data_IF_952808437360
#
_entry.id   IF_952808437360
#
_cell.length_a   1.000
_cell.length_b   1.000
_cell.length_c   1.000
_cell.angle_alpha   90.00
_cell.angle_beta   90.00
_cell.angle_gamma   90.00
#
_symmetry.space_group_name_H-M   'P 1'
#
loop_
_entity.id
_entity.type
_entity.pdbx_description
1 polymer ?
#
# COMPACT_ATOMS: atom_id res chain seq x y z
N UNK A 1 -42.23 69.80 -27.71
CA UNK A 1 -41.57 68.46 -28.18
C UNK A 1 -40.21 67.74 -27.17
N UNK A 2 -40.30 67.95 -25.75
CA UNK A 2 -39.33 67.11 -25.43
C UNK A 2 -39.56 66.72 -23.92
N UNK A 3 -40.78 66.39 -24.00
CA UNK A 3 -41.45 65.29 -22.46
C UNK A 3 -41.59 63.62 -22.80
N UNK A 4 -41.81 63.67 -24.06
CA UNK A 4 -42.03 62.30 -24.23
C UNK A 4 -40.72 61.26 -24.52
N UNK A 5 -39.38 62.04 -24.81
CA UNK A 5 -38.48 61.42 -24.51
C UNK A 5 -38.01 60.59 -23.19
N UNK A 6 -38.44 60.77 -22.42
CA UNK A 6 -37.86 60.30 -20.63
C UNK A 6 -38.80 59.33 -20.32
N UNK A 7 -39.85 58.64 -20.47
CA UNK A 7 -40.55 57.81 -19.92
C UNK A 7 -40.51 56.42 -20.83
N UNK A 8 -40.01 56.64 -22.06
CA UNK A 8 -39.44 55.20 -22.39
C UNK A 8 -37.89 55.04 -22.24
N UNK A 9 -37.24 55.05 -21.66
CA UNK A 9 -36.40 54.87 -20.90
C UNK A 9 -36.32 53.76 -19.16
N UNK A 10 -37.49 54.50 -18.89
CA UNK A 10 -37.32 53.51 -17.34
C UNK A 10 -38.72 52.63 -17.75
N UNK A 11 -39.23 52.23 -19.00
CA UNK A 11 -39.88 50.82 -18.87
C UNK A 11 -38.92 49.72 -19.73
N UNK A 12 -37.77 50.31 -20.04
CA UNK A 12 -36.71 49.39 -20.64
C UNK A 12 -36.00 48.21 -19.41
N UNK A 13 -35.60 49.23 -18.38
CA UNK A 13 -34.88 48.63 -17.25
C UNK A 13 -36.11 47.85 -16.20
N UNK A 14 -36.86 47.94 -16.77
CA UNK A 14 -37.96 46.77 -15.71
C UNK A 14 -38.25 45.52 -16.53
N UNK A 15 -37.56 45.33 -17.51
CA UNK A 15 -37.58 43.74 -18.10
C UNK A 15 -36.42 43.22 -18.00
N UNK A 16 -35.18 43.29 -17.94
CA UNK A 16 -34.11 43.06 -17.95
C UNK A 16 -33.39 41.86 -16.41
N UNK A 17 -34.69 41.43 -15.55
CA UNK A 17 -34.47 41.15 -14.59
C UNK A 17 -34.94 39.71 -14.68
N UNK A 18 -35.68 39.31 -15.19
CA UNK A 18 -36.41 37.82 -15.63
C UNK A 18 -35.24 36.87 -16.09
N UNK A 19 -33.91 37.41 -16.12
CA UNK A 19 -32.64 35.99 -16.16
C UNK A 19 -32.68 34.79 -15.72
N UNK A 20 -33.10 33.77 -16.27
CA UNK A 20 -33.26 32.74 -16.48
C UNK A 20 -33.25 31.85 -14.97
N UNK A 21 -34.15 31.81 -14.47
CA UNK A 21 -34.38 30.61 -13.25
C UNK A 21 -34.65 29.11 -14.16
N UNK A 22 -33.30 28.45 -14.31
CA UNK A 22 -33.30 27.25 -15.01
C UNK A 22 -34.56 26.34 -14.63
N UNK A 23 -35.28 26.40 -15.98
CA UNK A 23 -36.24 25.04 -15.25
C UNK A 23 -35.71 24.08 -14.18
N UNK A 24 -36.29 23.68 -12.96
CA UNK A 24 -35.61 22.40 -12.05
C UNK A 24 -35.77 21.54 -13.18
N UNK A 25 -34.71 20.86 -12.58
CA UNK A 25 -34.31 19.75 -13.84
C UNK A 25 -34.91 18.31 -14.30
N UNK A 26 -36.00 18.17 -13.00
CA UNK A 26 -36.85 17.41 -12.73
C UNK A 26 -38.15 17.92 -12.77
N UNK A 27 -38.41 19.03 -13.34
CA UNK A 27 -39.81 20.19 -13.29
C UNK A 27 -40.85 19.89 -12.08
N UNK A 28 -40.17 19.87 -11.55
CA UNK A 28 -40.79 20.26 -9.92
C UNK A 28 -41.47 21.67 -9.93
N UNK A 29 -42.56 21.95 -8.81
CA UNK A 29 -43.40 22.76 -9.08
C UNK A 29 -42.50 23.86 -8.41
N UNK A 30 -42.76 25.61 -8.58
CA UNK A 30 -41.87 26.31 -8.14
C UNK A 30 -42.07 26.46 -6.93
N UNK A 31 -41.04 26.30 -5.78
CA UNK A 31 -40.63 26.14 -4.66
C UNK A 31 -40.48 25.08 -3.91
N UNK A 32 -40.94 23.78 -4.99
CA UNK A 32 -40.67 22.51 -4.50
C UNK A 32 -39.58 22.05 -3.59
N UNK A 33 -38.88 22.57 -2.86
CA UNK A 33 -37.45 22.31 -2.29
C UNK A 33 -37.57 22.30 -0.92
N UNK A 34 -36.56 21.68 -0.23
CA UNK A 34 -36.33 21.64 1.23
C UNK A 34 -37.66 21.25 1.80
N UNK A 35 -38.52 22.39 2.33
CA UNK A 35 -39.56 22.18 3.07
C UNK A 35 -40.63 21.35 2.85
N UNK A 36 -40.70 21.18 1.41
CA UNK A 36 -41.83 20.56 1.10
C UNK A 36 -41.47 19.18 1.09
N UNK A 37 -39.79 18.52 0.98
CA UNK A 37 -39.09 17.31 1.17
C UNK A 37 -39.23 16.84 2.77
N UNK A 38 -39.45 17.66 3.54
CA UNK A 38 -39.23 17.84 4.91
C UNK A 38 -40.55 17.46 5.46
N UNK A 39 -41.83 17.89 5.35
CA UNK A 39 -43.15 17.34 4.99
C UNK A 39 -43.10 15.75 5.49
N UNK A 40 -42.56 14.97 4.01
CA UNK A 40 -42.58 13.73 4.17
C UNK A 40 -41.64 12.99 4.66
N UNK A 41 -40.55 13.93 4.46
CA UNK A 41 -38.90 12.92 5.44
C UNK A 41 -39.21 13.72 6.74
N UNK A 42 -39.69 13.35 7.27
CA UNK A 42 -39.56 14.03 8.78
C UNK A 42 -38.86 13.96 10.08
N UNK A 43 -38.60 12.15 9.68
CA UNK A 43 -37.38 11.95 10.32
C UNK A 43 -35.72 11.86 9.85
N UNK A 44 -35.73 12.61 9.03
CA UNK A 44 -34.81 13.21 8.44
C UNK A 44 -34.50 14.65 9.51
N UNK A 45 -35.44 15.49 9.42
CA UNK A 45 -34.82 16.81 10.14
C UNK A 45 -33.89 16.32 11.27
N UNK A 46 -34.14 15.37 12.21
CA UNK A 46 -33.06 15.18 12.99
C UNK A 46 -31.66 14.96 12.72
N UNK A 47 -31.45 14.77 11.65
CA UNK A 47 -30.07 14.64 11.26
C UNK A 47 -30.08 15.84 10.51
N UNK A 48 -30.37 16.86 10.35
CA UNK A 48 -30.05 18.25 9.86
C UNK A 48 -29.89 19.29 11.38
N UNK A 49 -29.92 18.43 12.49
CA UNK A 49 -29.73 19.19 14.07
C UNK A 49 -28.13 18.97 13.99
N UNK A 50 -27.47 18.02 13.29
CA UNK A 50 -26.22 17.92 13.59
C UNK A 50 -25.28 19.01 13.37
N UNK A 51 -24.57 18.91 14.50
CA UNK A 51 -23.50 21.16 14.05
C UNK A 51 -22.66 20.75 12.96
N UNK A 52 -22.80 20.63 11.92
CA UNK A 52 -21.78 20.52 10.75
C UNK A 52 -22.88 20.02 9.69
N UNK A 53 -23.40 20.97 9.22
CA UNK A 53 -24.52 20.45 8.14
C UNK A 53 -24.12 20.63 6.61
N UNK A 54 -24.02 19.58 5.41
CA UNK A 54 -23.27 19.95 4.65
C UNK A 54 -24.24 21.50 3.55
N UNK A 55 -23.56 22.18 2.94
CA UNK A 55 -24.00 23.29 2.77
C UNK A 55 -25.28 23.03 1.65
N UNK A 56 -25.37 22.16 0.75
CA UNK A 56 -27.05 22.05 -0.41
C UNK A 56 -27.58 21.22 0.29
N UNK A 57 -27.21 20.80 1.75
CA UNK A 57 -28.68 20.08 2.48
C UNK A 57 -28.90 21.68 3.41
N UNK A 58 -28.60 22.47 3.70
CA UNK A 58 -28.76 23.45 4.58
C UNK A 58 -29.56 24.39 4.00
N UNK A 59 -29.32 24.49 2.72
CA UNK A 59 -29.69 25.35 1.59
C UNK A 59 -31.25 24.68 1.18
N UNK A 60 -31.79 23.29 1.90
CA UNK A 60 -32.75 22.71 1.07
C UNK A 60 -32.64 22.10 -0.38
N UNK A 61 -31.67 22.01 -0.85
CA UNK A 61 -31.49 21.77 -2.23
C UNK A 61 -31.34 19.78 -2.15
N UNK A 62 -32.21 19.49 -2.01
CA UNK A 62 -31.91 17.85 -1.97
C UNK A 62 -32.46 17.56 -3.49
N UNK A 63 -32.74 17.99 -4.50
CA UNK A 63 -32.63 17.94 -5.78
C UNK A 63 -31.51 18.08 -6.57
N UNK A 64 -30.36 18.58 -5.91
CA UNK A 64 -29.22 18.63 -6.08
C UNK A 64 -28.14 17.14 -6.50
N UNK A 65 -28.66 16.23 -5.55
CA UNK A 65 -28.21 14.99 -5.76
C UNK A 65 -29.11 14.04 -5.41
N UNK A 66 -30.34 14.13 -5.39
CA UNK A 66 -31.29 13.30 -5.22
C UNK A 66 -32.05 13.36 -6.45
N UNK A 67 -33.26 12.49 -7.44
CA UNK A 67 -33.81 12.86 -8.22
C UNK A 67 -35.53 12.10 -7.20
N UNK A 68 -36.10 13.43 -6.90
CA UNK A 68 -37.12 13.20 -6.03
C UNK A 68 -38.64 11.78 -7.05
N UNK A 69 -38.78 11.90 -8.28
CA UNK A 69 -39.29 10.64 -8.75
C UNK A 69 -39.12 9.27 -9.10
N UNK A 70 -38.06 9.16 -9.32
CA UNK A 70 -37.27 7.91 -9.45
C UNK A 70 -35.80 7.81 -9.75
N UNK A 71 -35.37 6.69 -9.26
CA UNK A 71 -33.83 6.61 -10.01
C UNK A 71 -33.29 5.09 -9.90
N UNK A 72 -33.14 4.45 -10.73
CA UNK A 72 -31.89 3.29 -10.48
C UNK A 72 -31.11 3.27 -9.90
N UNK A 73 -30.30 4.60 -9.12
CA UNK A 73 -29.52 4.05 -8.03
C UNK A 73 -29.63 4.15 -6.47
N UNK A 74 -29.63 3.79 -5.78
CA UNK A 74 -30.21 3.63 -4.15
C UNK A 74 -29.99 4.80 -3.82
N UNK A 75 -31.14 4.66 -2.45
CA UNK A 75 -31.90 6.26 -2.09
C UNK A 75 -32.26 8.10 -3.04
N UNK A 76 -32.40 7.41 -4.19
CA UNK A 76 -32.86 7.99 -4.89
C UNK A 76 -31.52 9.01 -5.79
N UNK A 77 -30.52 8.56 -5.55
CA UNK A 77 -29.48 9.49 -5.63
C UNK A 77 -29.66 9.65 -7.46
N UNK A 78 -29.46 11.23 -7.77
CA UNK A 78 -29.38 11.10 -9.37
C UNK A 78 -28.31 10.55 -9.73
N UNK A 79 -27.13 11.03 -9.69
CA UNK A 79 -26.23 10.50 -10.17
C UNK A 79 -25.15 9.53 -9.23
N UNK A 80 -24.11 8.53 -9.47
CA UNK A 80 -23.13 7.93 -8.80
C UNK A 80 -22.79 8.98 -7.92
N UNK A 81 -22.52 8.69 -6.55
CA UNK A 81 -22.18 9.26 -5.49
C UNK A 81 -20.91 10.10 -6.12
N UNK A 82 -19.90 9.48 -6.74
CA UNK A 82 -18.72 10.54 -6.96
C UNK A 82 -18.83 11.57 -8.22
N UNK A 83 -19.50 11.47 -8.96
CA UNK A 83 -20.23 12.12 -10.23
C UNK A 83 -21.01 13.26 -9.70
N UNK A 84 -21.43 13.08 -8.41
CA UNK A 84 -22.59 14.26 -7.97
C UNK A 84 -21.40 15.36 -6.80
N UNK A 85 -20.56 14.17 -6.50
CA UNK A 85 -19.49 14.83 -5.65
C UNK A 85 -18.33 16.01 -6.13
N UNK A 86 -18.00 15.34 -7.52
CA UNK A 86 -17.07 15.71 -8.03
C UNK A 86 -17.40 17.42 -8.93
N UNK A 87 -18.91 17.30 -9.07
CA UNK A 87 -19.50 18.35 -9.99
C UNK A 87 -19.34 20.01 -9.12
N UNK A 88 -19.04 19.49 -7.87
CA UNK A 88 -19.16 20.55 -7.00
C UNK A 88 -17.30 20.90 -6.36
N UNK A 89 -17.30 19.94 -6.15
CA UNK A 89 -16.14 19.69 -5.28
C UNK A 89 -14.76 18.91 -6.33
N UNK A 90 -14.24 19.59 -7.79
CA UNK A 90 -13.95 19.26 -8.95
C UNK A 90 -12.26 19.47 -8.67
N UNK A 91 -11.83 20.19 -7.15
CA UNK A 91 -10.30 20.20 -7.00
C UNK A 91 -10.09 19.33 -5.88
N UNK A 92 -10.34 18.04 -5.60
CA UNK A 92 -10.15 17.28 -4.33
C UNK A 92 -9.18 16.30 -5.27
N UNK A 93 -9.15 16.13 -6.49
CA UNK A 93 -8.12 15.44 -7.06
C UNK A 93 -7.90 16.55 -7.88
N UNK A 94 -5.97 17.14 -7.30
CA UNK A 94 -5.27 17.69 -8.40
C UNK A 94 -5.49 17.30 -10.06
N UNK A 95 -5.33 18.37 -10.87
CA UNK A 95 -4.60 17.73 -12.25
C UNK A 95 -3.58 17.53 -12.08
N UNK A 96 -2.32 17.58 -11.48
CA UNK A 96 -1.14 17.13 -11.60
C UNK A 96 -0.98 16.20 -9.97
N UNK A 97 -2.08 15.25 -9.66
CA UNK A 97 -1.50 14.55 -8.24
C UNK A 97 -0.52 13.18 -9.11
N UNK A 98 0.59 12.97 -8.13
CA UNK A 98 1.32 11.95 -8.09
C UNK A 98 0.83 10.63 -7.41
N UNK A 99 0.02 10.97 -6.51
CA UNK A 99 -0.43 10.10 -5.70
C UNK A 99 -1.96 10.36 -5.63
N UNK A 100 -2.91 9.33 -5.43
CA UNK A 100 -4.12 9.40 -5.11
C UNK A 100 -4.43 8.18 -4.45
N UNK A 101 -5.03 8.22 -3.39
CA UNK A 101 -5.74 7.32 -2.03
C UNK A 101 -6.87 6.91 -3.26
N UNK A 102 -6.97 5.53 -2.69
CA UNK A 102 -7.91 4.42 -3.73
C UNK A 102 -8.85 4.53 -3.54
N UNK A 103 -9.60 4.84 -2.07
CA UNK A 103 -11.17 4.75 -1.86
C UNK A 103 -11.76 6.31 -2.80
N UNK A 104 -10.51 7.21 -2.29
CA UNK A 104 -10.62 8.68 -3.47
C UNK A 104 -11.03 8.40 -4.63
N UNK A 105 -9.95 8.07 -5.77
CA UNK A 105 -9.70 7.17 -6.69
C UNK A 105 -11.04 5.98 -7.53
N UNK A 106 -11.58 5.45 -6.60
CA UNK A 106 -12.78 5.16 -6.29
C UNK A 106 -14.03 5.49 -6.42
N UNK A 107 -14.05 6.65 -6.13
CA UNK A 107 -15.25 7.90 -5.61
C UNK A 107 -16.37 7.34 -4.38
N UNK A 108 -15.38 6.70 -3.57
CA UNK A 108 -16.30 6.09 -2.46
C UNK A 108 -15.97 6.99 -0.78
N UNK A 109 -16.64 8.37 -1.52
CA UNK A 109 -16.57 9.57 -0.70
C UNK A 109 -16.98 9.60 0.76
N UNK A 110 -18.01 8.57 0.88
CA UNK A 110 -19.42 8.29 1.55
C UNK A 110 -18.47 7.33 2.43
N UNK A 111 -17.43 6.49 2.75
CA UNK A 111 -16.58 5.89 3.55
C UNK A 111 -16.30 6.76 4.66
N UNK A 112 -15.69 8.18 4.40
CA UNK A 112 -15.27 8.74 5.17
C UNK A 112 -16.17 10.21 5.30
N UNK A 113 -17.40 10.60 4.66
CA UNK A 113 -17.53 11.96 4.51
C UNK A 113 -19.10 11.50 4.78
N UNK A 114 -20.03 12.43 5.96
CA UNK A 114 -21.45 12.17 5.48
C UNK A 114 -21.89 12.76 4.76
N UNK A 115 -22.66 12.69 3.44
CA UNK A 115 -22.66 13.81 2.49
C UNK A 115 -23.79 14.66 2.60
N UNK A 116 -24.76 14.17 4.06
CA UNK A 116 -25.93 15.30 4.83
C UNK A 116 -25.27 16.25 5.65
N UNK A 117 -24.78 15.68 7.04
CA UNK A 117 -24.61 16.39 8.49
C UNK A 117 -23.46 15.29 8.98
N UNK A 118 -22.73 15.90 10.13
CA UNK A 118 -21.69 14.74 11.17
C UNK A 118 -21.77 15.70 12.08
N UNK A 119 -21.43 14.83 13.23
CA UNK A 119 -20.72 15.58 14.28
C UNK A 119 -19.67 15.93 14.25
N UNK A 120 -18.20 15.57 13.43
CA UNK A 120 -17.40 16.44 13.11
C UNK A 120 -17.41 17.30 12.16
N UNK A 121 -16.02 18.15 12.27
CA UNK A 121 -15.92 19.14 11.29
C UNK A 121 -15.52 18.34 9.77
N UNK A 122 -15.94 18.95 8.59
CA UNK A 122 -15.78 18.62 7.96
C UNK A 122 -17.12 17.68 7.05
N UNK A 123 -17.73 16.81 7.54
CA UNK A 123 -18.84 15.43 7.42
C UNK A 123 -18.09 14.37 7.75
N UNK A 124 -16.85 14.59 8.85
CA UNK A 124 -16.22 13.24 8.23
C UNK A 124 -17.39 12.13 9.24
N UNK A 125 -17.04 10.92 8.96
CA UNK A 125 -17.28 9.88 9.87
C UNK A 125 -17.27 9.70 11.10
N UNK A 126 -15.87 10.09 11.43
CA UNK A 126 -15.42 9.56 12.72
C UNK A 126 -14.42 10.90 13.10
N UNK A 127 -13.68 11.04 13.97
CA UNK A 127 -12.80 12.18 14.74
C UNK A 127 -11.24 11.58 14.71
N UNK A 128 -10.62 12.79 14.14
CA UNK A 128 -8.38 12.33 14.05
C UNK A 128 -8.19 11.08 13.54
N UNK A 129 -7.41 10.42 13.71
CA UNK A 129 -6.51 8.84 13.04
C UNK A 129 -7.52 8.02 13.55
N UNK A 130 -8.41 7.95 14.01
CA UNK A 130 -9.40 6.41 13.99
C UNK A 130 -10.47 6.60 13.01
N UNK A 131 -10.79 7.62 12.27
CA UNK A 131 -11.32 7.87 10.66
C UNK A 131 -10.10 6.79 9.86
N UNK A 132 -9.16 7.34 9.85
CA UNK A 132 -7.99 6.39 9.25
C UNK A 132 -8.23 4.64 9.19
N UNK A 133 -8.18 4.29 10.61
CA UNK A 133 -7.90 3.27 11.43
C UNK A 133 -8.85 2.20 11.21
N UNK A 134 -10.09 2.68 10.81
CA UNK A 134 -11.30 1.93 10.31
C UNK A 134 -11.03 1.07 9.03
N UNK A 135 -10.01 1.53 8.46
CA UNK A 135 -9.38 0.83 6.84
C UNK A 135 -7.55 0.35 7.54
N UNK A 136 -7.22 1.18 7.98
CA UNK A 136 -5.59 1.29 7.90
C UNK A 136 -5.56 0.67 9.79
N UNK A 137 -5.74 -0.35 10.20
CA UNK A 137 -6.11 -1.29 11.32
C UNK A 137 -4.48 -1.37 11.62
N UNK A 138 -3.97 -1.80 10.90
CA UNK A 138 -2.14 -2.30 11.40
C UNK A 138 -1.59 -1.11 11.61
N UNK A 139 -1.80 -0.53 11.26
CA UNK A 139 -1.30 0.88 10.98
C UNK A 139 -1.48 1.30 12.31
N UNK A 140 -2.87 1.12 13.43
CA UNK A 140 -3.28 1.76 14.43
C UNK A 140 -2.92 0.99 15.54
N UNK A 141 -3.22 -0.60 15.52
CA UNK A 141 -2.08 -1.38 15.88
C UNK A 141 -0.79 -0.93 16.18
N UNK A 142 0.20 -0.76 15.45
CA UNK A 142 1.49 -0.33 15.34
C UNK A 142 1.97 0.51 16.08
N UNK A 143 1.57 1.69 15.89
CA UNK A 143 1.43 2.93 16.60
C UNK A 143 1.08 2.85 18.15
N UNK A 144 0.23 2.56 18.46
CA UNK A 144 -0.43 1.92 19.59
C UNK A 144 0.45 0.84 20.44
N UNK A 145 1.47 0.15 20.06
CA UNK A 145 2.24 -0.85 20.72
C UNK A 145 3.18 -0.28 20.71
N UNK A 146 4.13 0.52 19.50
CA UNK A 146 5.40 0.68 19.60
C UNK A 146 6.03 1.48 21.30
N UNK A 147 6.76 1.63 21.75
CA UNK A 147 7.40 2.29 22.69
C UNK A 147 7.95 3.54 22.37
N UNK A 148 8.24 3.74 20.86
CA UNK A 148 8.87 5.28 21.04
C UNK A 148 8.00 6.18 20.16
N UNK A 149 6.75 6.44 20.29
CA UNK A 149 5.88 6.86 19.18
C UNK A 149 6.62 8.07 18.57
N UNK A 150 6.03 8.41 17.15
CA UNK A 150 6.49 9.77 16.48
C UNK A 150 5.32 10.83 17.03
N UNK A 151 5.54 11.95 17.89
CA UNK A 151 4.46 12.88 18.61
C UNK A 151 3.49 13.43 17.47
N UNK A 152 4.34 13.81 15.77
CA UNK A 152 2.93 14.07 15.42
C UNK A 152 2.02 12.91 14.73
N UNK A 153 2.41 11.82 14.96
CA UNK A 153 1.46 10.82 14.37
C UNK A 153 0.44 10.23 15.68
N UNK A 154 0.28 10.73 16.59
CA UNK A 154 -0.42 10.60 17.76
C UNK A 154 -1.54 11.53 18.37
N UNK A 155 -0.92 12.57 17.53
CA UNK A 155 -2.05 13.59 17.47
C UNK A 155 -2.52 14.01 16.35
N UNK A 156 -2.52 13.92 14.90
CA UNK A 156 -3.06 13.64 13.64
C UNK A 156 -2.30 13.58 12.68
N UNK A 157 -2.92 12.02 11.75
CA UNK A 157 -1.96 11.80 10.32
C UNK A 157 -1.80 13.08 9.38
N UNK A 158 -3.24 13.99 9.61
CA UNK A 158 -3.02 15.05 8.38
C UNK A 158 -1.53 15.81 8.83
N UNK A 159 -0.90 16.28 9.72
CA UNK A 159 0.56 16.69 9.66
C UNK A 159 1.28 16.52 8.82
N UNK A 160 1.60 15.51 8.02
CA UNK A 160 2.25 14.63 6.96
C UNK A 160 1.54 14.26 5.44
N UNK A 161 0.25 13.54 5.91
CA UNK A 161 -0.47 13.31 4.63
C UNK A 161 -1.42 14.21 4.64
N UNK A 162 -1.97 13.86 2.92
CA UNK A 162 -3.12 14.45 2.19
C UNK A 162 -3.82 13.21 2.13
N UNK A 163 -4.97 13.35 2.77
CA UNK A 163 -6.24 12.10 2.47
C UNK A 163 -6.66 12.23 1.23
N UNK A 164 -6.75 12.82 0.36
CA UNK A 164 -7.27 13.17 -0.80
C UNK A 164 -5.99 12.20 -2.07
N UNK A 165 -5.56 13.26 -2.38
CA UNK A 165 -4.37 13.39 -2.86
C UNK A 165 -3.11 13.96 -3.10
N UNK A 166 -1.81 13.66 -3.17
CA UNK A 166 -0.43 14.90 -3.53
C UNK A 166 0.02 15.21 -4.57
N UNK A 167 0.23 16.19 -4.89
CA UNK A 167 0.98 16.21 -5.84
C UNK A 167 2.63 16.22 -6.25
N UNK A 168 3.21 15.92 -4.38
CA UNK A 168 4.52 16.16 -4.33
C UNK A 168 5.16 14.73 -4.32
N UNK A 169 4.09 13.73 -3.96
CA UNK A 169 4.95 12.44 -3.28
C UNK A 169 4.21 11.16 -3.44
N UNK A 170 4.76 9.91 -3.79
CA UNK A 170 3.83 8.52 -3.98
C UNK A 170 3.15 7.87 -2.83
N UNK A 171 3.56 8.58 -1.44
CA UNK A 171 2.72 8.12 -0.20
C UNK A 171 2.00 8.97 0.39
N UNK A 172 0.91 9.49 -0.26
CA UNK A 172 -0.23 10.86 -0.25
C UNK A 172 0.78 11.89 0.64
N UNK A 173 2.28 12.00 0.92
CA UNK A 173 2.65 12.80 1.89
C UNK A 173 2.64 14.10 1.30
N UNK A 174 2.40 15.48 2.03
CA UNK A 174 2.08 17.04 2.08
C UNK A 174 3.33 17.61 1.36
N UNK A 175 4.78 17.15 1.22
CA UNK A 175 6.00 17.86 0.69
C UNK A 175 6.76 16.06 0.86
N UNK A 176 8.05 16.68 0.17
CA UNK A 176 9.08 15.37 0.07
C UNK A 176 9.92 15.05 1.42
N UNK A 177 10.76 14.12 1.31
CA UNK A 177 11.49 13.98 2.59
C UNK A 177 12.75 13.99 1.86
N UNK A 178 13.80 15.07 2.40
CA UNK A 178 13.41 14.97 3.82
C UNK A 178 13.08 16.40 4.32
N UNK A 179 12.50 17.08 3.60
CA UNK A 179 12.10 18.76 3.62
C UNK A 179 10.59 18.49 4.23
N UNK A 180 9.38 17.46 4.63
CA UNK A 180 8.64 17.47 5.57
C UNK A 180 9.06 16.81 6.68
N UNK A 181 10.11 16.85 6.78
CA UNK A 181 11.10 16.45 8.01
C UNK A 181 11.47 17.63 8.97
N UNK A 182 12.74 18.21 7.55
CA UNK A 182 12.65 19.44 8.21
C UNK A 182 12.20 20.41 7.97
N UNK A 183 11.05 20.81 8.71
CA UNK A 183 10.28 21.65 8.86
C UNK A 183 9.95 22.04 10.26
N UNK A 184 9.91 20.66 10.89
CA UNK A 184 9.91 20.49 12.53
C UNK A 184 11.61 19.98 13.19
N UNK A 185 12.17 19.84 12.36
CA UNK A 185 13.64 18.78 12.65
C UNK A 185 14.62 19.73 11.56
N UNK A 186 15.67 20.48 13.01
CA UNK A 186 16.36 21.76 12.32
C UNK A 186 17.43 20.83 12.38
N UNK A 187 18.29 20.47 11.19
CA UNK A 187 18.86 19.63 11.10
C UNK A 187 20.27 20.21 11.00
N UNK A 188 20.87 21.46 11.44
CA UNK A 188 21.49 22.42 11.57
C UNK A 188 21.65 23.03 12.81
N UNK A 189 20.95 22.00 14.13
CA UNK A 189 21.75 21.95 15.37
C UNK A 189 22.13 21.69 15.76
N UNK A 190 22.96 22.24 16.42
CA UNK A 190 24.07 21.39 17.18
C UNK A 190 24.03 20.01 17.84
N UNK A 191 22.58 19.91 18.30
CA UNK A 191 22.09 18.81 19.01
C UNK A 191 21.67 17.17 17.86
N UNK A 192 21.22 17.94 16.71
CA UNK A 192 20.67 17.42 15.82
C UNK A 192 22.24 16.41 14.81
N UNK A 193 23.62 17.56 14.67
CA UNK A 193 24.52 16.95 14.28
C UNK A 193 25.35 16.29 15.35
N UNK A 194 25.09 16.36 16.96
CA UNK A 194 26.05 15.34 17.55
C UNK A 194 24.89 13.87 17.81
N UNK A 195 23.98 13.91 17.69
CA UNK A 195 22.60 12.97 17.98
C UNK A 195 23.10 11.70 16.34
N UNK A 196 23.97 12.41 15.34
CA UNK A 196 24.00 12.33 14.13
C UNK A 196 25.82 11.51 13.82
N UNK A 197 26.17 11.45 15.20
CA UNK A 197 27.64 11.33 15.55
C UNK A 197 28.50 12.85 14.18
N UNK A 198 28.04 13.71 14.19
CA UNK A 198 28.76 14.88 13.16
C UNK A 198 28.62 14.41 11.62
N UNK A 199 28.48 13.34 11.26
CA UNK A 199 28.27 13.13 10.11
C UNK A 199 26.93 13.80 9.60
N UNK A 200 26.79 14.20 7.49
CA UNK A 200 26.05 14.96 7.79
C UNK A 200 24.86 14.42 6.72
N UNK A 201 23.75 14.13 7.84
CA UNK A 201 23.05 12.91 7.43
C UNK A 201 21.45 13.99 6.98
N UNK A 202 21.42 14.94 7.14
CA UNK A 202 20.21 16.34 7.05
C UNK A 202 19.43 16.49 5.60
N UNK A 203 20.39 15.69 4.96
CA UNK A 203 19.57 16.27 3.84
C UNK A 203 19.51 14.68 2.73
N UNK A 204 20.00 13.77 3.73
CA UNK A 204 19.90 12.13 3.59
C UNK A 204 17.92 11.79 3.49
N UNK A 205 17.22 10.95 2.77
CA UNK A 205 16.09 10.69 3.53
C UNK A 205 15.62 9.86 4.76
N UNK A 206 15.58 10.82 5.73
CA UNK A 206 15.43 10.31 7.05
C UNK A 206 15.06 9.00 6.97
N UNK A 207 13.59 8.82 6.50
CA UNK A 207 12.79 6.46 6.37
C UNK A 207 13.75 6.23 6.19
N UNK A 208 15.36 6.07 5.60
CA UNK A 208 16.16 5.25 5.53
C UNK A 208 16.90 4.77 6.51
N UNK A 209 16.78 5.43 7.56
CA UNK A 209 16.87 4.83 9.07
C UNK A 209 15.96 4.93 9.93
N UNK A 210 14.88 5.75 10.17
CA UNK A 210 14.07 6.27 11.21
C UNK A 210 12.89 5.77 10.15
N UNK A 211 11.60 5.27 11.66
CA UNK A 211 10.17 4.90 11.04
C UNK A 211 9.46 5.80 11.44
N UNK A 212 9.25 6.88 10.47
CA UNK A 212 8.30 7.89 10.80
C UNK A 212 6.90 7.85 11.61
N UNK A 213 6.41 6.91 11.97
CA UNK A 213 5.54 6.42 12.72
C UNK A 213 5.70 5.93 13.90
N UNK A 214 6.95 5.56 14.58
CA UNK A 214 7.28 5.05 15.50
C UNK A 214 7.82 3.55 15.32
N UNK A 215 8.74 3.51 16.69
CA UNK A 215 9.14 2.26 16.46
C UNK A 215 9.16 1.67 17.94
N UNK A 216 10.38 0.55 18.17
CA UNK A 216 10.51 0.09 19.38
C UNK A 216 12.25 0.42 20.17
N UNK A 217 12.75 1.18 18.88
CA UNK A 217 14.11 1.83 18.95
C UNK A 217 14.50 3.17 19.84
N UNK A 218 15.16 3.67 20.41
CA UNK A 218 15.45 5.41 20.13
C UNK A 218 15.78 5.59 19.08
N UNK A 219 15.09 7.10 19.43
CA UNK A 219 15.24 8.41 18.07
C UNK A 219 14.31 7.44 17.14
N UNK A 220 13.51 6.77 17.51
CA UNK A 220 12.48 5.76 16.14
C UNK A 220 13.23 5.57 15.13
N UNK A 221 14.21 4.85 15.44
CA UNK A 221 15.07 3.88 14.45
C UNK A 221 14.18 2.79 13.74
N UNK A 222 14.46 2.30 12.46
CA UNK A 222 13.77 1.42 12.24
C UNK A 222 13.70 -0.62 13.13
N UNK A 223 13.11 -1.47 13.55
CA UNK A 223 13.32 -2.03 15.05
C UNK A 223 14.18 -2.71 14.60
N UNK A 224 14.88 -3.03 12.99
CA UNK A 224 16.10 -3.82 12.50
C UNK A 224 17.45 -2.96 12.58
N UNK A 225 17.86 -2.62 13.19
CA UNK A 225 19.22 -1.75 13.19
C UNK A 225 20.53 -2.59 12.79
N UNK A 226 21.21 -2.04 11.82
CA UNK A 226 22.71 -2.89 11.55
C UNK A 226 23.44 -2.56 12.81
N UNK A 227 24.57 -3.41 13.18
CA UNK A 227 24.98 -3.35 14.30
C UNK A 227 25.74 -1.98 14.64
N UNK A 228 26.34 -1.69 13.34
CA UNK A 228 27.77 -0.78 13.42
C UNK A 228 27.16 0.55 13.23
N UNK A 229 25.57 0.81 13.01
CA UNK A 229 25.06 2.11 13.10
C UNK A 229 24.33 1.72 14.38
N UNK A 230 23.57 0.97 15.08
CA UNK A 230 23.55 0.91 17.04
C UNK A 230 24.50 1.29 17.46
N UNK A 231 25.91 0.92 16.98
CA UNK A 231 26.87 1.19 17.89
C UNK A 231 28.03 2.28 17.57
N UNK A 232 26.88 3.52 16.99
CA UNK A 232 27.41 4.49 16.72
C UNK A 232 28.89 4.93 16.07
N UNK A 233 29.86 3.61 14.84
CA UNK A 233 30.52 3.18 14.43
C UNK A 233 30.63 3.74 13.02
N UNK A 234 29.98 4.72 12.61
CA UNK A 234 29.94 5.23 11.11
C UNK A 234 31.43 4.88 10.43
N UNK A 235 32.24 5.34 11.17
CA UNK A 235 33.77 5.17 10.41
C UNK A 235 34.23 4.01 9.89
N UNK A 236 33.59 2.96 10.67
CA UNK A 236 33.78 1.82 10.34
C UNK A 236 33.92 1.58 8.69
N UNK A 237 32.66 2.46 8.03
CA UNK A 237 32.30 2.03 6.76
C UNK A 237 32.46 3.53 6.34
N UNK A 238 32.12 4.64 6.09
CA UNK A 238 32.45 5.81 6.04
C UNK A 238 33.80 6.66 5.89
N UNK A 239 34.38 7.80 5.19
CA UNK A 239 35.42 8.27 5.64
C UNK A 239 34.93 8.90 6.86
N UNK A 240 35.90 9.75 7.55
CA UNK A 240 35.81 10.24 9.29
C UNK A 240 34.84 11.68 8.84
N UNK A 241 34.27 11.74 9.96
CA UNK A 241 33.31 12.75 9.81
C UNK A 241 33.61 14.28 9.23
N UNK A 242 34.96 14.46 10.19
CA UNK A 242 35.64 15.98 9.41
C UNK A 242 36.06 15.53 7.92
N UNK A 243 35.81 14.65 6.93
CA UNK A 243 36.11 14.78 5.72
C UNK A 243 35.10 15.73 4.64
N UNK A 244 35.73 16.55 3.86
CA UNK A 244 35.02 16.98 3.07
C UNK A 244 33.24 16.17 2.55
N UNK A 245 34.17 14.55 2.14
CA UNK A 245 33.25 13.23 1.41
C UNK A 245 32.90 12.54 2.67
N UNK A 246 32.72 12.87 4.18
CA UNK A 246 32.14 11.83 5.46
C UNK A 246 31.46 11.12 5.06
N UNK A 247 30.46 10.98 3.82
CA UNK A 247 29.51 10.35 3.67
C UNK A 247 29.83 9.23 2.70
N UNK A 248 31.51 9.20 2.17
CA UNK A 248 32.12 8.22 0.86
C UNK A 248 32.24 7.33 1.78
N UNK A 249 31.73 5.61 1.32
CA UNK A 249 32.86 4.51 1.57
C UNK A 249 33.94 4.16 1.39
N UNK A 250 34.22 3.77 2.52
CA UNK A 250 36.11 3.63 2.37
C UNK A 250 36.87 2.07 1.36
N UNK A 251 35.73 1.72 1.19
CA UNK A 251 35.54 0.35 -0.33
C UNK A 251 34.02 0.48 -0.79
N UNK A 252 34.49 0.09 -2.17
CA UNK A 252 33.01 -0.26 -3.10
C UNK A 252 32.61 -1.49 -2.81
N UNK A 253 31.57 -1.70 -3.17
CA UNK A 253 30.55 -2.79 -3.08
C UNK A 253 30.57 -3.70 -1.92
N UNK A 254 30.91 -5.24 -2.46
CA UNK A 254 30.73 -6.54 -1.85
C UNK A 254 32.28 -6.57 -0.65
N UNK A 255 33.64 -5.66 -1.29
CA UNK A 255 34.52 -5.24 -0.60
C UNK A 255 34.25 -4.62 0.61
N UNK A 256 33.52 -3.97 0.76
CA UNK A 256 33.18 -3.33 1.87
C UNK A 256 32.99 -3.98 2.86
N UNK A 257 31.30 -4.75 2.37
CA UNK A 257 30.71 -5.87 3.64
C UNK A 257 31.92 -7.13 3.78
N UNK A 258 33.14 -7.68 2.61
CA UNK A 258 33.63 -8.96 3.10
C UNK A 258 34.58 -8.44 4.11
N UNK A 259 35.07 -7.25 4.32
CA UNK A 259 36.04 -6.78 5.50
C UNK A 259 35.34 -7.33 7.12
N UNK A 260 34.17 -7.79 7.07
CA UNK A 260 33.52 -8.49 8.45
C UNK A 260 32.55 -8.96 8.02
N UNK A 261 32.09 -9.77 6.95
CA UNK A 261 30.75 -10.93 6.42
C UNK A 261 31.75 -11.84 5.69
N UNK A 262 32.96 -11.90 6.05
CA UNK A 262 34.00 -12.77 5.50
C UNK A 262 32.93 -14.67 5.31
N UNK A 263 32.80 -14.73 6.70
CA UNK A 263 32.31 -16.36 6.61
C UNK A 263 30.99 -16.35 5.96
N UNK A 264 30.35 -15.67 5.95
CA UNK A 264 29.04 -15.28 5.21
C UNK A 264 28.61 -15.60 4.09
N UNK A 265 29.46 -14.32 3.63
CA UNK A 265 30.61 -14.11 1.77
C UNK A 265 30.85 -15.49 1.33
N UNK A 266 31.58 -16.07 1.94
CA UNK A 266 32.35 -17.48 1.96
C UNK A 266 31.16 -18.60 1.35
N UNK A 267 30.10 -18.97 2.35
CA UNK A 267 28.91 -19.99 2.51
C UNK A 267 28.35 -19.38 1.49
N UNK A 268 27.69 -18.57 0.79
CA UNK A 268 27.34 -18.18 -0.75
C UNK A 268 27.81 -18.76 -1.71
N UNK A 269 29.16 -17.90 -1.50
CA UNK A 269 30.03 -18.36 -2.92
C UNK A 269 30.66 -20.29 -3.13
N UNK A 270 30.75 -20.09 -2.04
CA UNK A 270 31.20 -22.11 -2.00
C UNK A 270 30.06 -22.88 -2.67
N UNK A 271 28.71 -22.10 -3.04
CA UNK A 271 27.81 -23.10 -3.49
C UNK A 271 27.85 -23.52 -4.66
N UNK A 272 27.29 -24.32 -5.31
CA UNK A 272 27.23 -25.06 -6.49
C UNK A 272 26.11 -23.55 -7.58
N UNK A 273 24.78 -23.19 -6.94
CA UNK A 273 24.02 -22.77 -7.76
C UNK A 273 24.17 -21.07 -7.08
N UNK A 274 24.36 -20.19 -7.41
CA UNK A 274 24.82 -18.72 -7.05
C UNK A 274 23.50 -17.76 -8.21
N UNK A 275 22.79 -17.35 -6.51
CA UNK A 275 21.35 -16.41 -7.11
C UNK A 275 22.10 -15.21 -7.81
N UNK A 276 21.45 -14.55 -9.02
CA UNK A 276 22.33 -13.96 -9.57
C UNK A 276 22.23 -12.43 -9.16
N UNK A 277 21.04 -12.29 -8.36
CA UNK A 277 21.55 -10.69 -7.56
C UNK A 277 22.88 -10.47 -6.36
N UNK A 278 23.02 -11.98 -5.86
CA UNK A 278 24.16 -11.92 -4.92
C UNK A 278 25.81 -10.74 -5.66
N UNK A 279 25.69 -11.67 -7.25
CA UNK A 279 26.97 -11.10 -7.97
C UNK A 279 26.87 -9.82 -8.75
N UNK A 280 25.41 -9.76 -8.30
CA UNK A 280 25.56 -8.19 -9.99
C UNK A 280 26.39 -6.96 -8.63
N UNK A 281 26.26 -5.74 -9.75
CA UNK A 281 26.89 -4.57 -9.69
C UNK A 281 26.35 -4.29 -7.77
N UNK A 282 25.22 -4.09 -7.52
CA UNK A 282 24.82 -3.98 -5.58
C UNK A 282 24.79 -5.11 -5.08
N UNK A 283 25.22 -6.11 -5.69
CA UNK A 283 25.36 -7.07 -4.81
C UNK A 283 23.91 -7.13 -3.49
N UNK A 284 24.41 -7.59 -1.93
CA UNK A 284 23.87 -7.43 -1.00
C UNK A 284 22.63 -6.14 -1.10
N UNK A 285 23.09 -5.02 -1.67
CA UNK A 285 22.45 -3.94 -1.53
C UNK A 285 21.31 -4.16 -2.65
N UNK A 286 21.00 -4.77 -3.50
CA UNK A 286 19.68 -5.16 -4.37
C UNK A 286 18.71 -5.87 -3.19
N UNK A 287 18.94 -6.60 -2.58
CA UNK A 287 17.75 -7.07 -1.14
C UNK A 287 17.79 -6.18 -0.17
N UNK A 288 19.13 -6.20 0.39
CA UNK A 288 19.32 -5.24 1.88
C UNK A 288 19.49 -3.66 1.73
N UNK A 289 19.53 -3.22 3.47
CA UNK A 289 19.69 -1.74 3.68
C UNK A 289 20.88 -1.91 4.66
N UNK A 290 22.06 -1.35 4.80
CA UNK A 290 23.36 -1.70 5.09
C UNK A 290 23.17 -0.75 6.38
N UNK A 291 22.00 -0.28 6.74
CA UNK A 291 21.63 0.99 8.23
C UNK A 291 20.49 0.44 9.17
N UNK A 292 19.39 0.35 8.49
CA UNK A 292 18.47 -0.22 9.14
C UNK A 292 17.01 -0.46 8.08
N UNK A 293 16.47 -1.61 8.63
CA UNK A 293 14.77 -1.77 8.08
C UNK A 293 14.16 -1.84 9.15
N UNK A 294 12.53 -1.55 8.69
CA UNK A 294 11.48 -2.10 8.99
C UNK A 294 11.41 -4.02 9.13
N UNK A 295 11.96 -4.30 8.18
CA UNK A 295 12.05 -5.71 7.57
C UNK A 295 13.26 -6.40 8.44
N UNK A 296 13.07 -7.53 9.08
CA UNK A 296 14.04 -8.78 9.56
C UNK A 296 14.73 -9.18 8.50
N UNK A 297 16.13 -9.22 9.06
CA UNK A 297 17.62 -9.27 8.51
C UNK A 297 17.94 -7.94 6.80
N UNK A 298 17.50 -6.74 7.96
CA UNK A 298 18.00 -5.70 7.07
C UNK A 298 17.30 -5.76 5.47
N UNK A 299 15.91 -6.24 5.30
CA UNK A 299 15.51 -6.40 3.91
C UNK A 299 15.14 -4.86 3.43
N UNK A 300 15.42 -4.62 2.07
CA UNK A 300 14.68 -3.00 1.81
C UNK A 300 12.92 -2.59 1.60
N UNK A 301 12.40 -4.11 1.93
CA UNK A 301 10.59 -4.18 1.29
C UNK A 301 10.38 -5.96 2.33
N UNK A 302 9.11 -6.16 2.69
CA UNK A 302 8.75 -7.37 3.13
C UNK A 302 9.54 -8.58 1.49
N UNK A 303 9.39 -9.62 2.42
CA UNK A 303 9.95 -10.28 1.57
C UNK A 303 9.41 -10.65 -0.15
N UNK A 304 7.93 -10.87 0.67
CA UNK A 304 7.16 -10.87 -0.92
C UNK A 304 7.32 -9.48 -2.20
N UNK A 305 7.40 -9.01 -1.52
CA UNK A 305 7.48 -7.54 -2.32
C UNK A 305 8.56 -7.53 -3.11
N UNK A 306 9.78 -7.35 -2.12
CA UNK A 306 11.02 -7.63 -2.56
C UNK A 306 11.40 -8.90 -3.51
N UNK A 307 10.60 -10.00 -3.56
CA UNK A 307 11.04 -11.07 -4.42
C UNK A 307 10.00 -10.91 -5.94
N UNK A 308 8.94 -10.03 -5.73
CA UNK A 308 8.08 -10.12 -6.73
C UNK A 308 8.88 -8.22 -7.42
N UNK A 309 9.64 -7.92 -7.06
CA UNK A 309 10.03 -6.49 -8.08
C UNK A 309 10.97 -7.41 -9.02
N UNK A 310 10.97 -8.32 -8.80
CA UNK A 310 12.10 -8.95 -10.07
C UNK A 310 11.43 -10.40 -10.74
N UNK A 311 10.64 -11.10 -9.88
CA UNK A 311 9.88 -12.51 -10.30
C UNK A 311 8.36 -11.81 -9.55
N UNK A 312 7.76 -10.77 -10.54
CA UNK A 312 6.97 -10.31 -10.72
C UNK A 312 5.77 -11.11 -11.26
N UNK A 313 6.01 -11.99 -12.39
CA UNK A 313 4.76 -12.81 -12.45
C UNK A 313 4.61 -14.11 -12.18
N UNK A 314 5.64 -14.18 -11.16
CA UNK A 314 5.59 -15.69 -10.28
C UNK A 314 4.71 -15.33 -9.27
N UNK A 315 5.18 -13.91 -8.27
CA UNK A 315 4.59 -13.88 -7.44
C UNK A 315 3.14 -13.53 -7.49
N UNK A 316 3.02 -12.75 -9.34
CA UNK A 316 1.50 -12.45 -9.71
C UNK A 316 0.40 -13.29 -9.79
N UNK A 317 0.80 -14.28 -9.96
CA UNK A 317 0.33 -15.72 -10.32
C UNK A 317 0.05 -16.68 -8.28
N UNK A 318 1.08 -16.20 -7.84
CA UNK A 318 0.55 -17.02 -6.60
C UNK A 318 -0.83 -16.07 -5.91
N UNK A 319 -0.82 -14.77 -6.12
CA UNK A 319 -1.97 -13.76 -5.62
C UNK A 319 -3.18 -14.03 -6.23
N UNK A 320 -3.24 -14.28 -7.30
CA UNK A 320 -4.17 -14.51 -8.10
C UNK A 320 -4.74 -15.89 -8.17
N UNK A 321 -4.07 -17.03 -7.29
CA UNK A 321 -4.29 -18.19 -7.27
C UNK A 321 -5.85 -18.40 -6.19
N UNK A 322 -6.30 -19.27 -6.90
CA UNK A 322 -8.28 -19.50 -6.15
C UNK A 322 -7.72 -20.77 -4.85
N UNK A 323 -6.39 -21.31 -5.31
CA UNK A 323 -6.11 -22.10 -3.69
C UNK A 323 -4.54 -22.08 -3.78
N UNK A 324 -4.52 -20.91 -2.78
CA UNK A 324 -2.64 -20.70 -2.57
C UNK A 324 -2.12 -20.78 -1.35
N UNK A 325 -0.61 -21.57 -1.56
CA UNK A 325 -0.22 -22.17 -0.73
C UNK A 325 0.23 -21.49 0.58
N UNK A 326 -0.08 -22.06 1.96
CA UNK A 326 0.30 -21.01 3.37
C UNK A 326 1.61 -20.06 2.92
N UNK A 327 2.47 -21.05 3.22
CA UNK A 327 3.93 -20.30 3.25
C UNK A 327 3.86 -19.25 2.19
N UNK A 328 3.64 -19.71 0.85
CA UNK A 328 3.34 -18.40 -0.16
C UNK A 328 2.68 -17.39 -0.16
N UNK A 329 1.33 -17.55 0.40
CA UNK A 329 0.55 -16.46 0.59
C UNK A 329 1.13 -15.56 1.90
N UNK A 330 1.50 -16.09 2.59
CA UNK A 330 2.46 -15.48 4.14
C UNK A 330 3.66 -14.99 3.51
N UNK A 331 4.60 -15.00 2.20
CA UNK A 331 5.20 -14.22 1.75
C UNK A 331 6.59 -14.60 2.57
N UNK A 332 6.66 -16.58 3.01
CA UNK A 332 7.76 -16.55 3.34
C UNK A 332 8.40 -17.90 2.17
N UNK A 333 9.09 -17.26 1.21
CA UNK A 333 9.50 -17.61 0.28
C UNK A 333 10.67 -18.31 0.54
N UNK A 334 11.67 -18.12 1.73
CA UNK A 334 12.31 -18.99 2.07
C UNK A 334 12.50 -20.39 3.01
N UNK A 335 11.83 -20.61 3.22
CA UNK A 335 11.09 -22.08 3.68
C UNK A 335 11.12 -22.45 2.83
N UNK A 336 11.43 -22.56 1.51
CA UNK A 336 11.85 -23.49 0.57
C UNK A 336 12.72 -23.24 -0.16
N UNK A 337 12.99 -21.99 -0.37
CA UNK A 337 14.31 -21.18 -1.19
C UNK A 337 15.27 -20.64 -0.74
N UNK A 338 16.10 -20.87 -1.05
CA UNK A 338 18.13 -20.16 -0.53
C UNK A 338 17.76 -18.98 -1.42
N UNK A 339 17.70 -17.88 -0.59
CA UNK A 339 17.66 -16.53 -1.96
C UNK A 339 19.09 -16.01 -2.16
N UNK A 340 20.27 -16.65 -1.84
CA UNK A 340 21.59 -16.21 -1.99
C UNK A 340 22.04 -17.41 -3.00
N UNK A 341 22.32 -18.35 -2.50
CA UNK A 341 22.70 -19.91 -3.31
C UNK A 341 22.33 -21.30 -2.80
N UNK A 342 22.83 -21.79 -3.76
CA UNK A 342 22.22 -23.36 -2.99
C UNK A 342 23.07 -24.53 -3.76
N UNK A 343 23.10 -25.77 -3.19
CA UNK A 343 24.21 -26.90 -4.10
C UNK A 343 22.58 -27.42 -4.66
N UNK A 344 21.25 -27.00 -4.74
CA UNK A 344 20.19 -27.81 -5.05
C UNK A 344 19.79 -27.19 -6.15
N UNK A 345 19.19 -27.80 -7.31
CA UNK A 345 18.29 -27.11 -8.25
C UNK A 345 17.09 -26.26 -7.53
N UNK A 346 16.53 -25.03 -8.45
CA UNK A 346 15.86 -23.79 -8.27
C UNK A 346 15.85 -23.42 -6.84
N UNK A 347 17.42 -23.27 -6.83
CA UNK A 347 17.82 -22.94 -5.37
C UNK A 347 16.88 -23.71 -3.84
N UNK A 348 16.32 -24.83 -4.01
CA UNK A 348 15.83 -24.80 -2.91
C UNK A 348 16.93 -25.19 -1.43
N UNK A 349 16.25 -25.50 -0.75
CA UNK A 349 17.09 -25.63 0.80
C UNK A 349 17.03 -27.36 1.10
N UNK A 350 16.79 -27.94 0.14
CA UNK A 350 16.69 -29.43 0.56
C UNK A 350 16.94 -30.38 -0.60
N UNK A 351 17.29 -30.85 -0.58
CA UNK A 351 18.28 -31.62 -2.34
C UNK A 351 17.02 -32.10 -2.92
N UNK A 352 16.04 -33.11 -2.24
CA UNK A 352 14.71 -33.45 -2.60
C UNK A 352 13.29 -33.07 -3.05
N UNK A 353 12.76 -33.16 -3.67
CA UNK A 353 11.12 -32.55 -3.44
C UNK A 353 10.35 -33.16 -2.35
N UNK A 354 10.46 -34.81 -2.42
CA UNK A 354 9.62 -35.15 -1.44
C UNK A 354 10.14 -34.74 0.19
N UNK A 355 11.55 -34.80 0.33
CA UNK A 355 12.24 -34.44 1.46
C UNK A 355 11.80 -32.76 1.72
N UNK A 356 11.71 -31.55 1.18
CA UNK A 356 11.74 -30.38 0.89
C UNK A 356 9.99 -30.40 1.47
N UNK A 357 8.94 -31.42 0.66
CA UNK A 357 7.65 -30.57 1.07
C UNK A 357 6.94 -31.46 2.53
N UNK A 358 8.03 -32.50 2.92
CA UNK A 358 7.57 -33.27 4.06
C UNK A 358 8.25 -33.33 4.94
N UNK A 359 9.52 -31.75 5.47
CA UNK A 359 9.65 -31.12 6.03
C UNK A 359 8.30 -30.43 6.88
N UNK A 360 7.47 -30.41 6.24
CA UNK A 360 5.99 -29.63 6.91
C UNK A 360 4.52 -30.89 6.49
N UNK A 361 4.50 -31.40 5.38
CA UNK A 361 3.83 -32.59 4.88
C UNK A 361 4.54 -34.16 5.59
N UNK A 362 4.89 -34.11 6.49
CA UNK A 362 5.07 -35.71 6.87
C UNK A 362 4.34 -37.27 7.19
N UNK A 363 2.71 -36.89 7.06
CA UNK A 363 2.00 -37.73 6.53
C UNK A 363 2.18 -38.06 4.91
N UNK A 364 2.54 -37.58 4.33
CA UNK A 364 2.50 -37.46 2.66
C UNK A 364 3.52 -37.83 2.27
N UNK A 365 4.57 -38.38 3.07
CA UNK A 365 6.16 -39.15 2.72
C UNK A 365 5.41 -40.48 2.38
N UNK A 366 4.39 -40.90 2.93
CA UNK A 366 3.74 -42.35 3.24
C UNK A 366 2.51 -42.24 2.09
N UNK A 367 2.67 -41.61 1.05
CA UNK A 367 2.29 -41.51 -0.57
C UNK A 367 1.97 -43.63 -0.80
N UNK A 368 0.89 -43.31 -1.17
CA UNK A 368 0.60 -45.07 -1.97
C UNK A 368 1.11 -44.97 -2.92
N UNK A 369 1.24 -43.56 -3.51
CA UNK A 369 1.96 -44.11 -4.96
C UNK A 369 2.83 -43.39 -4.98
N UNK A 370 3.97 -44.05 -6.24
CA UNK A 370 5.34 -44.54 -5.90
C UNK A 370 5.64 -42.83 -6.05
N UNK A 371 7.07 -42.49 -5.57
CA UNK A 371 7.58 -41.40 -5.56
C UNK A 371 8.74 -41.26 -5.62
N UNK A 372 9.65 -40.21 -6.19
CA UNK A 372 11.23 -40.25 -5.35
C UNK A 372 12.23 -40.58 -6.66
N UNK A 373 13.40 -40.66 -6.28
CA UNK A 373 14.37 -40.84 -7.50
C UNK A 373 14.36 -41.93 -8.26
N UNK A 374 13.47 -43.38 -7.64
CA UNK A 374 13.72 -44.84 -8.13
C UNK A 374 12.73 -44.88 -9.98
N UNK A 375 11.74 -43.41 -9.42
CA UNK A 375 10.42 -43.68 -10.04
C UNK A 375 10.68 -42.72 -11.68
N UNK A 376 10.56 -43.08 -12.50
CA UNK A 376 10.37 -41.96 -13.60
C UNK A 376 9.48 -41.20 -14.10
N UNK A 377 8.73 -40.15 -14.48
CA UNK A 377 7.28 -39.58 -14.64
C UNK A 377 7.35 -40.39 -15.95
N UNK A 378 6.23 -40.76 -16.46
CA UNK A 378 5.99 -41.52 -17.73
C UNK A 378 5.72 -40.09 -18.93
N UNK A 379 5.65 -39.12 -18.37
CA UNK A 379 5.22 -37.91 -19.56
C UNK A 379 6.94 -37.11 -19.63
N UNK A 380 7.94 -37.34 -18.50
CA UNK A 380 9.04 -36.84 -19.05
C UNK A 380 9.53 -37.72 -18.17
N UNK A 381 10.55 -38.42 -19.01
CA UNK A 381 11.54 -39.70 -18.80
C UNK A 381 13.08 -39.14 -18.04
N UNK A 382 13.31 -37.55 -18.20
CA UNK A 382 14.17 -36.94 -17.10
C UNK A 382 13.80 -36.72 -15.93
N UNK A 383 12.88 -36.83 -15.17
CA UNK A 383 12.12 -36.41 -14.31
C UNK A 383 11.89 -37.33 -13.05
N UNK A 384 11.58 -37.40 -12.16
CA UNK A 384 11.04 -38.68 -11.52
C UNK A 384 10.09 -38.22 -10.97
N UNK A 385 9.19 -39.09 -10.42
CA UNK A 385 7.77 -39.01 -10.06
C UNK A 385 7.47 -38.23 -8.43
N UNK A 386 7.06 -37.02 -8.34
CA UNK A 386 7.33 -35.98 -7.34
C UNK A 386 6.08 -35.95 -6.70
N UNK A 387 6.23 -34.81 -5.74
CA UNK A 387 5.09 -34.12 -5.47
C UNK A 387 4.79 -32.64 -6.38
N UNK A 388 5.67 -32.11 -6.90
CA UNK A 388 5.26 -31.36 -7.61
C UNK A 388 4.63 -32.08 -9.45
N UNK A 389 4.70 -33.61 -9.84
CA UNK A 389 4.43 -33.78 -10.93
C UNK A 389 2.89 -33.91 -10.93
N UNK A 390 2.59 -33.94 -9.49
CA UNK A 390 0.66 -33.48 -9.27
C UNK A 390 0.27 -32.01 -8.43
N UNK A 391 1.15 -31.57 -7.98
CA UNK A 391 0.44 -30.42 -7.31
C UNK A 391 1.57 -29.36 -7.58
N UNK A 392 0.60 -28.26 -7.60
CA UNK A 392 1.54 -26.60 -7.72
C UNK A 392 1.77 -25.88 -6.42
N UNK A 393 3.11 -26.29 -6.52
CA UNK A 393 3.80 -25.81 -4.84
C UNK A 393 4.06 -24.71 -4.48
N UNK A 394 3.52 -23.43 -5.45
CA UNK A 394 3.14 -21.83 -5.22
C UNK A 394 1.33 -21.30 -5.19
N UNK A 395 0.71 -22.60 -5.67
CA UNK A 395 -0.54 -22.30 -5.39
C UNK A 395 -1.02 -22.52 -6.70
N UNK A 396 -2.31 -22.96 -6.71
CA UNK A 396 -3.26 -23.37 -8.09
C UNK A 396 -4.62 -22.44 -8.16
N UNK A 397 -5.38 -22.72 -9.57
CA UNK A 397 -6.75 -22.47 -9.54
C UNK A 397 -7.69 -23.88 -9.41
N UNK A 398 -6.81 -24.35 -8.75
CA UNK A 398 -7.66 -26.01 -8.80
C UNK A 398 -7.22 -26.59 -7.00
N UNK A 399 -8.56 -26.94 -6.66
CA UNK A 399 -8.41 -27.46 -5.63
C UNK A 399 -7.32 -28.52 -4.83
N UNK A 400 -6.86 -28.19 -3.49
CA UNK A 400 -6.05 -29.25 -3.08
C UNK A 400 -4.42 -29.22 -4.13
N UNK A 401 -4.49 -27.84 -4.45
CA UNK A 401 -2.92 -27.09 -5.31
C UNK A 401 -2.41 -28.67 -6.45
N UNK A 402 -4.16 -28.71 -6.68
CA UNK A 402 -3.63 -29.75 -7.89
C UNK A 402 -3.00 -29.12 -9.25
N UNK A 403 -2.47 -29.53 -10.53
CA UNK A 403 -2.06 -28.99 -11.61
C UNK A 403 -3.25 -28.65 -12.51
N UNK A 404 -4.16 -29.91 -12.25
CA UNK A 404 -5.36 -29.82 -13.32
C UNK A 404 -6.49 -30.06 -12.67
N UNK A 405 -7.85 -29.54 -13.15
CA UNK A 405 -9.22 -29.39 -12.11
C UNK A 405 -9.89 -30.52 -11.50
N UNK A 406 -8.95 -32.04 -12.05
CA UNK A 406 -9.56 -32.97 -11.21
C UNK A 406 -8.42 -34.38 -10.95
N UNK A 407 -8.35 -34.61 -9.78
CA UNK A 407 -7.51 -35.87 -9.40
C UNK A 407 -7.68 -36.55 -10.35
N UNK A 408 -8.28 -37.44 -11.54
CA UNK A 408 -8.46 -38.50 -12.48
C UNK A 408 -7.86 -37.30 -13.56
N UNK A 409 -8.07 -36.51 -14.33
CA UNK A 409 -7.18 -35.97 -15.53
C UNK A 409 -6.14 -35.74 -14.62
N UNK A 410 -5.20 -35.36 -13.42
CA UNK A 410 -4.21 -35.45 -13.59
C UNK A 410 -3.49 -36.72 -13.75
N UNK A 411 -4.06 -38.13 -13.17
CA UNK A 411 -4.04 -39.45 -13.36
C UNK A 411 -3.64 -39.65 -14.91
N UNK A 412 -4.61 -39.54 -15.50
CA UNK A 412 -4.64 -39.65 -17.14
C UNK A 412 -3.67 -39.19 -17.97
N UNK A 413 -2.61 -38.61 -17.23
CA UNK A 413 -1.23 -37.96 -17.87
C UNK A 413 -0.01 -38.71 -17.75
N UNK A 414 -0.64 -39.78 -16.66
CA UNK A 414 0.51 -40.75 -17.07
C UNK A 414 0.05 -42.06 -16.81
N UNK A 415 -1.26 -42.00 -16.63
CA UNK A 415 -1.99 -43.89 -17.09
C UNK A 415 -2.54 -43.86 -18.04
N UNK A 416 -2.42 -43.29 -19.34
CA UNK A 416 -3.12 -43.33 -20.55
C UNK A 416 -4.22 -44.51 -20.68
N UNK A 417 -4.02 -45.11 -20.75
CA UNK A 417 -4.74 -46.51 -20.95
C UNK A 417 -6.52 -46.80 -19.44
N UNK A 418 -6.46 -45.06 -18.98
CA UNK A 418 -7.25 -45.15 -17.81
C UNK A 418 -7.61 -43.94 -18.85
N UNK A 419 -7.74 -43.21 -20.01
CA UNK A 419 -7.93 -41.98 -20.63
C UNK A 419 -9.09 -42.62 -21.13
N UNK A 420 -10.31 -42.33 -20.43
CA UNK A 420 -11.49 -42.54 -21.19
C UNK A 420 -12.09 -41.71 -22.23
#
# INVERSE_FOLDING_TARGET
MRVYRVVMLLVLFCLASAAGWAEDRYKLKEGARGKLCLNCHVTFQDKMKAPFVHTPLRRGECSGCHNPHTSSRGKLLDKNADAICFGCHPSVIGKKSVSIHKVVAEGKCVQCHDPHSSQQKYNLLASGSSLCFNCHKSMGETVSQVKHRHYPVEKDCLTCHTPHASAGNKSLLKDAVPGLCAKCHKTDRPVFVKQHMNYPVGKSACTSCHAPHGSNQPGILHDTVHKPVANRMCNQCHEEASSPNALKTKKAGLDLCKACHTPMIKDVFDKKLLHWPVSGKKACQSCHTPHASGNKGLLRQSQSALCGSCHAETVGQTTKAKTPHSPVKEGACTACHSPHASDNSMLFVQPDIPGLCGSCHDWKKHSTHPIGEKYRDPRDKNLSVDCLSCHHGHGSEHKRLLLLGTVTEVCVQCHDKYRR
#
